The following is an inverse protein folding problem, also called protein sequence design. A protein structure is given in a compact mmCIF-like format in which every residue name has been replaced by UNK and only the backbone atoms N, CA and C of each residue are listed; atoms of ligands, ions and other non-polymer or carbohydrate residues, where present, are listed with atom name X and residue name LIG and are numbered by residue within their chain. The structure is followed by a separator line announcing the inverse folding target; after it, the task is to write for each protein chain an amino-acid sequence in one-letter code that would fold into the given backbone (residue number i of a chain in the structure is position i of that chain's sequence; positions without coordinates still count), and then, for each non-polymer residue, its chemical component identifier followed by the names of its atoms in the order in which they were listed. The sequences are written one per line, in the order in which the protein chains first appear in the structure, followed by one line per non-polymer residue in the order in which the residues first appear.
data_IF_772689011109
#
_entry.id   IF_772689011109
#
_cell.length_a   1.000
_cell.length_b   1.000
_cell.length_c   1.000
_cell.angle_alpha   90.00
_cell.angle_beta   90.00
_cell.angle_gamma   90.00
#
_symmetry.space_group_name_H-M   'P 1'
#
loop_
_entity.id
_entity.type
_entity.pdbx_description
1 polymer ?
#
# COMPACT_ATOMS: atom_id res chain seq x y z
N UNK A 1 1.16 -6.50 10.52
CA UNK A 1 2.31 -7.66 9.67
C UNK A 1 3.39 -7.30 11.72
N UNK A 2 3.81 -8.77 11.50
CA UNK A 2 5.02 -8.82 12.85
C UNK A 2 6.15 -8.33 12.88
N UNK A 3 7.12 -8.00 13.31
CA UNK A 3 7.79 -7.10 14.00
C UNK A 3 8.22 -5.51 12.90
N UNK A 4 6.98 -5.18 12.23
CA UNK A 4 6.60 -4.44 11.22
C UNK A 4 6.14 -3.09 12.21
N UNK A 5 5.89 -2.61 13.29
CA UNK A 5 4.64 -1.80 13.97
C UNK A 5 5.13 -0.44 13.99
N UNK A 6 6.66 -0.28 13.73
CA UNK A 6 7.16 1.36 13.46
C UNK A 6 6.88 1.42 11.90
N UNK A 7 7.42 0.78 11.37
CA UNK A 7 7.13 0.78 9.96
C UNK A 7 5.71 1.24 9.22
N UNK A 8 4.77 0.35 10.15
CA UNK A 8 3.27 0.64 9.48
C UNK A 8 2.78 1.85 10.38
N UNK A 9 3.54 2.30 11.54
CA UNK A 9 3.30 3.71 12.15
C UNK A 9 3.51 4.73 11.49
N UNK A 10 4.55 4.81 11.07
CA UNK A 10 5.44 5.74 9.97
C UNK A 10 4.54 6.19 8.69
N UNK A 11 4.13 4.89 8.34
CA UNK A 11 3.21 4.37 6.69
C UNK A 11 1.80 5.22 7.05
N UNK A 12 1.33 4.96 7.97
CA UNK A 12 -0.11 5.64 8.78
C UNK A 12 -0.07 6.51 8.75
N UNK A 13 1.28 7.60 9.47
CA UNK A 13 1.37 8.69 9.22
C UNK A 13 1.76 9.81 8.21
N UNK A 14 2.51 9.14 6.99
CA UNK A 14 2.60 9.24 6.06
C UNK A 14 0.69 10.14 5.34
N UNK A 15 0.22 8.66 5.41
CA UNK A 15 -0.81 8.74 4.83
C UNK A 15 -1.73 9.81 5.16
N UNK A 16 -2.00 9.85 6.68
CA UNK A 16 -2.84 10.81 7.14
C UNK A 16 -2.21 12.75 7.22
N UNK A 17 -0.94 12.73 6.74
CA UNK A 17 -0.37 14.19 6.14
C UNK A 17 -0.73 13.83 4.85
N UNK A 18 -0.51 13.29 4.32
CA UNK A 18 -0.86 13.72 2.48
C UNK A 18 -2.55 13.81 2.15
N UNK A 19 -3.39 13.31 2.79
CA UNK A 19 -4.68 13.65 3.38
C UNK A 19 -5.12 15.33 3.56
N UNK A 20 -4.49 15.32 5.21
CA UNK A 20 -4.76 16.91 5.41
C UNK A 20 -3.77 17.68 4.75
N UNK A 21 -2.88 17.76 3.93
CA UNK A 21 -1.99 19.16 2.66
C UNK A 21 -3.21 18.75 1.69
N UNK A 22 -3.61 17.50 1.09
CA UNK A 22 -4.25 18.07 -0.12
C UNK A 22 -5.36 18.98 0.19
N UNK A 23 -5.73 18.48 1.40
CA UNK A 23 -6.92 19.81 1.76
C UNK A 23 -6.94 21.22 2.32
N UNK A 24 -5.08 21.40 2.98
CA UNK A 24 -4.59 22.58 2.97
C UNK A 24 -4.39 23.44 2.04
N UNK A 25 -4.23 22.74 0.77
CA UNK A 25 -3.46 23.42 -0.59
C UNK A 25 -4.66 23.53 -1.89
N UNK A 26 -6.21 22.95 -1.57
CA UNK A 26 -7.08 22.73 -2.09
C UNK A 26 -7.46 23.79 -3.39
N UNK A 27 -7.09 24.93 -2.57
CA UNK A 27 -7.34 26.56 -2.94
C UNK A 27 -6.06 26.91 -3.70
N UNK A 28 -4.85 26.13 -3.73
CA UNK A 28 -3.81 26.83 -4.69
C UNK A 28 -4.03 25.82 -6.59
N UNK A 29 -2.68 25.73 -6.81
CA UNK A 29 -2.41 25.32 -7.88
C UNK A 29 -1.80 23.41 -7.56
N UNK A 30 -1.63 23.81 -6.50
CA UNK A 30 -0.94 22.00 -5.94
C UNK A 30 -1.87 21.12 -5.75
N UNK A 31 -1.54 20.09 -6.23
CA UNK A 31 -2.26 18.65 -6.07
C UNK A 31 -1.59 17.45 -4.87
N UNK A 32 -2.09 17.17 -4.55
CA UNK A 32 -1.39 15.96 -3.53
C UNK A 32 -2.36 14.92 -3.89
N UNK A 33 -1.54 13.72 -3.94
CA UNK A 33 -1.67 12.62 -4.04
C UNK A 33 -1.07 11.40 -3.02
N UNK A 34 -1.69 10.63 -2.31
CA UNK A 34 -1.05 9.29 -1.76
C UNK A 34 -1.24 8.18 -2.25
N UNK A 35 0.04 7.48 -2.78
CA UNK A 35 -0.30 6.85 -3.26
C UNK A 35 0.28 5.26 -2.56
N UNK A 36 -0.68 4.08 -2.28
CA UNK A 36 -0.77 3.28 -1.72
C UNK A 36 -0.62 1.68 -2.25
N UNK A 37 0.73 1.57 -2.99
CA UNK A 37 0.61 0.29 -3.43
C UNK A 37 0.52 -0.61 -2.80
N UNK A 38 0.05 -1.93 -3.63
CA UNK A 38 0.24 -3.00 -2.53
C UNK A 38 2.19 -3.93 -3.23
N UNK A 39 2.29 -4.92 -2.34
CA UNK A 39 3.89 -5.11 -2.78
C UNK A 39 4.44 -5.39 -4.24
N UNK A 40 5.35 -4.72 -4.39
CA UNK A 40 5.68 -4.37 -6.01
C UNK A 40 6.99 -5.05 -6.64
N UNK A 41 6.93 -5.80 -7.23
CA UNK A 41 8.06 -6.41 -7.66
C UNK A 41 9.05 -5.49 -8.29
N UNK A 42 10.51 -5.40 -7.74
CA UNK A 42 11.39 -4.01 -7.39
C UNK A 42 12.36 -4.80 -7.24
N UNK A 43 13.76 -4.07 -7.79
CA UNK A 43 15.11 -4.75 -7.40
C UNK A 43 15.32 -4.64 -5.60
N UNK A 44 14.50 -3.60 -4.67
CA UNK A 44 14.64 -3.75 -3.62
C UNK A 44 13.93 -5.27 -3.18
N UNK A 45 12.79 -5.71 -3.43
CA UNK A 45 12.09 -7.17 -3.23
C UNK A 45 13.09 -8.38 -3.53
N UNK A 46 14.04 -7.89 -4.52
CA UNK A 46 14.94 -9.52 -4.54
C UNK A 46 15.65 -9.21 -3.61
N UNK A 47 16.43 -8.42 -3.43
CA UNK A 47 17.70 -8.05 -2.10
C UNK A 47 16.91 -8.25 -0.50
N UNK A 48 15.83 -8.84 -0.49
CA UNK A 48 15.08 -9.03 1.12
C UNK A 48 15.75 -10.49 1.19
N UNK A 49 16.51 -10.80 2.05
CA UNK A 49 17.09 -11.83 2.51
C UNK A 49 15.67 -12.44 2.93
N UNK A 50 15.24 -14.14 2.31
CA UNK A 50 14.14 -14.75 3.14
C UNK A 50 14.35 -15.03 4.67
N UNK A 51 15.50 -14.86 5.32
CA UNK A 51 15.86 -14.97 6.53
C UNK A 51 15.30 -13.49 7.96
N UNK A 52 14.92 -12.27 6.75
CA UNK A 52 14.99 -10.74 7.48
C UNK A 52 13.91 -10.70 7.06
N UNK A 53 13.27 -10.96 6.24
CA UNK A 53 12.04 -10.30 5.76
C UNK A 53 10.89 -10.92 6.54
N UNK A 54 9.64 -10.43 6.59
CA UNK A 54 8.67 -10.47 7.64
C UNK A 54 7.53 -11.46 6.44
N UNK A 55 7.28 -12.43 7.31
CA UNK A 55 6.40 -13.89 6.52
C UNK A 55 5.40 -13.04 5.53
N UNK A 56 4.68 -12.24 5.71
CA UNK A 56 4.04 -12.08 4.64
C UNK A 56 4.68 -11.08 3.56
N UNK A 57 5.63 -10.80 3.47
CA UNK A 57 6.31 -10.44 2.29
C UNK A 57 7.28 -11.56 1.83
N UNK A 58 7.76 -12.91 2.40
CA UNK A 58 8.03 -13.65 2.23
C UNK A 58 7.04 -14.70 1.26
N UNK A 59 5.94 -14.66 2.03
CA UNK A 59 4.53 -15.27 1.65
C UNK A 59 4.23 -14.86 0.07
N UNK A 60 3.78 -13.65 -0.11
CA UNK A 60 3.94 -12.52 -1.52
C UNK A 60 4.37 -12.86 -2.07
N UNK A 61 6.42 -13.09 -1.86
CA UNK A 61 7.39 -13.50 -3.20
C UNK A 61 6.86 -14.72 -4.02
N UNK A 62 6.49 -15.80 -2.93
CA UNK A 62 6.41 -17.20 -2.96
C UNK A 62 5.13 -17.44 -3.97
N UNK A 63 4.24 -16.74 -3.57
CA UNK A 63 2.55 -16.88 -4.44
C UNK A 63 2.88 -16.13 -5.69
N UNK A 64 4.45 -15.14 -6.05
CA UNK A 64 4.15 -14.30 -7.53
C UNK A 64 2.93 -13.26 -7.41
N UNK A 65 2.43 -13.12 -6.07
CA UNK A 65 1.93 -11.52 -5.33
C UNK A 65 2.50 -10.37 -5.67
N UNK A 66 2.80 -10.51 -6.60
CA UNK A 66 3.75 -8.92 -6.89
C UNK A 66 3.28 -8.52 -7.40
N UNK A 67 2.97 -6.78 -7.62
CA UNK A 67 2.22 -6.08 -8.65
C UNK A 67 3.57 -5.53 -9.56
N UNK A 68 2.91 -5.81 -10.42
CA UNK A 68 3.82 -4.68 -11.82
C UNK A 68 4.17 -3.66 -11.85
N UNK A 69 5.32 -2.93 -11.54
CA UNK A 69 5.46 -1.74 -11.53
C UNK A 69 5.06 -0.75 -12.41
N UNK A 70 4.60 -0.80 -13.98
CA UNK A 70 4.35 -0.57 -14.86
C UNK A 70 2.59 -0.29 -14.38
N UNK A 71 2.32 -1.33 -14.32
CA UNK A 71 0.78 -1.51 -14.08
C UNK A 71 0.71 -0.35 -12.75
N UNK A 72 1.34 -0.46 -11.53
CA UNK A 72 1.30 0.79 -10.18
C UNK A 72 1.47 2.16 -11.33
N UNK A 73 2.50 2.47 -11.68
CA UNK A 73 2.53 3.82 -12.94
C UNK A 73 1.79 4.26 -13.44
N UNK A 74 0.87 3.00 -14.16
CA UNK A 74 -0.52 3.58 -15.37
C UNK A 74 -1.32 3.70 -14.73
N UNK A 75 -1.97 3.47 -12.85
CA UNK A 75 -3.01 3.76 -12.31
C UNK A 75 -2.87 4.70 -11.88
N UNK A 76 -1.67 5.35 -11.30
CA UNK A 76 -1.05 6.48 -10.53
C UNK A 76 -1.61 7.85 -11.88
N UNK A 77 -1.15 7.49 -13.61
CA UNK A 77 -1.13 8.82 -14.15
C UNK A 77 -2.73 8.89 -14.05
N UNK A 78 -3.69 7.85 -14.49
CA UNK A 78 -5.11 8.00 -14.63
C UNK A 78 -5.44 8.19 -13.50
N UNK A 79 -4.75 8.20 -12.37
CA UNK A 79 -5.61 8.92 -11.05
C UNK A 79 -5.30 9.83 -10.78
N UNK A 80 -4.38 10.60 -11.63
CA UNK A 80 -3.56 11.65 -11.32
C UNK A 80 -4.69 12.66 -12.78
N UNK A 81 -5.05 12.31 -13.04
CA UNK A 81 -6.36 12.78 -14.13
C UNK A 81 -7.75 13.27 -13.48
N UNK A 82 -8.19 12.71 -12.14
CA UNK A 82 -9.02 12.57 -11.26
C UNK A 82 -8.81 13.72 -10.39
N UNK A 83 -9.76 13.85 -9.40
CA UNK A 83 -9.88 14.56 -7.98
C UNK A 83 -9.28 13.51 -6.79
N UNK A 84 -9.07 12.39 -7.12
CA UNK A 84 -8.37 11.49 -5.90
C UNK A 84 -7.75 11.80 -5.03
N UNK A 85 -7.48 11.83 -4.17
CA UNK A 85 -6.50 12.22 -2.78
C UNK A 85 -5.43 10.63 -2.57
N UNK A 86 -6.37 9.55 -2.86
CA UNK A 86 -5.77 8.59 -2.25
C UNK A 86 -6.30 7.47 -3.58
N UNK A 87 -4.69 6.86 -4.00
CA UNK A 87 -4.61 5.91 -5.26
C UNK A 87 -3.97 4.43 -4.31
N UNK A 88 -5.17 3.76 -5.20
CA UNK A 88 -4.32 2.41 -4.46
C UNK A 88 -4.49 1.94 -6.13
N UNK A 89 -3.09 1.26 -6.47
CA UNK A 89 -2.89 1.00 -7.64
C UNK A 89 -3.02 -0.16 -8.32
N UNK A 90 -3.63 -0.79 -7.59
CA UNK A 90 -3.70 -2.44 -7.56
C UNK A 90 -5.23 -3.08 -6.87
N UNK A 91 -5.77 -4.23 -8.06
CA UNK A 91 -6.79 -4.22 -7.04
C UNK A 91 -6.73 -4.87 -5.29
N UNK A 92 -5.48 -5.59 -5.23
CA UNK A 92 -5.13 -6.84 -3.57
C UNK A 92 -5.19 -5.59 -2.67
N UNK A 93 -4.92 -4.02 -3.43
CA UNK A 93 -4.54 -3.33 -2.42
C UNK A 93 -6.24 -2.49 -2.39
N UNK A 94 -6.83 -2.56 -3.11
CA UNK A 94 -8.18 -1.97 -3.04
C UNK A 94 -8.61 -3.26 -2.21
N UNK A 95 -8.66 -4.32 -2.56
CA UNK A 95 -9.49 -5.29 -1.55
C UNK A 95 -9.02 -5.57 -0.04
N UNK A 96 -7.89 -5.44 0.21
CA UNK A 96 -7.01 -5.41 1.08
C UNK A 96 -7.41 -4.28 2.56
N UNK A 97 -7.56 -3.17 1.60
CA UNK A 97 -8.10 -1.70 2.30
C UNK A 97 -9.86 -1.83 2.93
N UNK A 98 -10.68 -2.67 1.91
CA UNK A 98 -12.22 -3.04 2.41
C UNK A 98 -12.00 -3.78 3.33
N UNK A 99 -11.41 -4.82 3.36
CA UNK A 99 -11.55 -5.55 4.41
C UNK A 99 -11.47 -5.29 5.57
N UNK A 100 -9.90 -4.47 5.85
CA UNK A 100 -9.75 -4.23 6.86
C UNK A 100 -10.37 -3.12 7.43
N UNK A 101 -11.18 -2.62 6.13
CA UNK A 101 -12.22 -1.00 7.34
C UNK A 101 -13.05 -1.69 8.00
N UNK A 102 -13.55 -2.56 6.51
CA UNK A 102 -15.44 -2.88 7.29
C UNK A 102 -15.12 -4.57 8.02
N UNK A 103 -13.95 -5.22 7.84
CA UNK A 103 -14.20 -6.21 8.64
C UNK A 103 -13.02 -6.82 9.25
N UNK A 104 -12.30 -5.87 10.60
CA UNK A 104 -10.89 -6.21 10.78
C UNK A 104 -10.93 -7.39 11.51
N UNK A 105 -11.61 -8.07 12.20
CA UNK A 105 -11.21 -9.04 12.79
C UNK A 105 -11.07 -10.61 11.93
N UNK A 106 -12.11 -10.17 10.68
CA UNK A 106 -11.51 -11.38 9.87
C UNK A 106 -9.98 -11.37 9.14
N UNK A 107 -9.66 -9.67 8.63
CA UNK A 107 -8.59 -9.44 8.30
C UNK A 107 -7.65 -9.59 9.29
N UNK A 108 -7.40 -9.80 10.51
CA UNK A 108 -6.04 -10.00 10.64
C UNK A 108 -6.41 -11.95 11.15
N UNK A 109 -7.32 -12.53 10.97
CA UNK A 109 -7.39 -14.03 11.22
C UNK A 109 -6.92 -14.52 9.27
N UNK A 110 -7.08 -13.43 8.51
CA UNK A 110 -6.43 -13.36 7.35
C UNK A 110 -5.14 -13.67 7.36
N UNK A 111 -4.44 -12.38 7.86
CA UNK A 111 -3.01 -12.39 7.79
C UNK A 111 -2.34 -13.23 9.20
N UNK A 112 -2.92 -13.68 10.30
CA UNK A 112 -2.30 -14.75 10.78
C UNK A 112 -2.19 -16.08 9.88
N UNK A 113 -3.17 -16.86 9.36
CA UNK A 113 -3.28 -17.78 8.52
C UNK A 113 -1.24 -17.82 7.54
N UNK A 114 -1.48 -16.60 7.13
CA UNK A 114 -0.73 -16.21 5.91
C UNK A 114 0.42 -15.91 6.37
N UNK A 115 0.68 -15.83 8.35
CA UNK A 115 2.32 -15.21 8.87
C UNK A 115 2.96 -16.48 9.14
#
# INVERSE_FOLDING_TARGET
LENMSAYCASKAAVNIFGEILAKEVKDTNIRVMVVCPAQTDTPLMRFVDETDAPDAINTAVKKGMLCDPEEVVDQIEKDLLTDKIICYPSKEAVYATRIRRFFPNYWWKLVAKNS
#
